data_IF_997532500431
#
_entry.id   IF_997532500431
#
_cell.length_a   1.000
_cell.length_b   1.000
_cell.length_c   1.000
_cell.angle_alpha   90.00
_cell.angle_beta   90.00
_cell.angle_gamma   90.00
#
_symmetry.space_group_name_H-M   'P 1'
#
loop_
_entity.id
_entity.type
_entity.pdbx_description
1 polymer ?
#
# COMPACT_ATOMS: atom_id res chain seq x y z
N UNK A 1 3.70 -20.65 15.61
CA UNK A 1 2.97 -20.59 14.85
C UNK A 1 2.52 -21.78 13.79
N UNK A 2 1.96 -22.53 13.68
CA UNK A 2 1.64 -23.79 13.01
C UNK A 2 2.00 -23.83 11.03
N UNK A 3 2.93 -24.43 10.90
CA UNK A 3 2.91 -23.98 9.60
C UNK A 3 1.94 -24.26 8.42
N UNK A 4 1.43 -23.46 8.03
CA UNK A 4 0.63 -23.35 6.66
C UNK A 4 0.50 -24.37 5.90
N UNK A 5 0.16 -25.12 5.36
CA UNK A 5 0.43 -25.74 3.40
C UNK A 5 -0.23 -25.78 2.95
N UNK A 6 -0.56 -26.70 1.82
CA UNK A 6 -1.25 -26.79 0.78
C UNK A 6 -2.74 -27.20 1.51
N UNK A 7 -2.73 -28.12 2.23
CA UNK A 7 -3.73 -29.12 3.07
C UNK A 7 -4.69 -27.85 3.77
N UNK A 8 -4.04 -26.59 4.62
CA UNK A 8 -4.58 -25.76 5.06
C UNK A 8 -5.78 -25.01 3.89
N UNK A 9 -5.08 -24.84 2.62
CA UNK A 9 -6.26 -24.35 1.94
C UNK A 9 -7.00 -24.95 1.50
N UNK A 10 -6.82 -26.33 0.77
CA UNK A 10 -7.70 -27.19 0.50
C UNK A 10 -8.83 -27.34 1.75
N UNK A 11 -8.69 -27.51 2.92
CA UNK A 11 -9.88 -26.97 3.64
C UNK A 11 -10.35 -25.80 3.43
N UNK A 12 -9.93 -24.82 3.20
CA UNK A 12 -10.59 -23.70 2.78
C UNK A 12 -11.37 -23.60 1.45
N UNK A 13 -11.34 -24.63 0.94
CA UNK A 13 -12.04 -25.22 -0.68
C UNK A 13 -11.65 -24.13 -2.11
N UNK A 14 -10.49 -23.99 -1.50
CA UNK A 14 -9.05 -23.60 -2.37
C UNK A 14 -8.88 -24.72 -3.40
N UNK A 15 -8.93 -24.73 -4.85
CA UNK A 15 -9.02 -25.86 -5.67
C UNK A 15 -7.18 -25.96 -5.56
N UNK A 16 -6.12 -26.98 -5.70
CA UNK A 16 -5.19 -27.40 -5.68
C UNK A 16 -4.43 -26.20 -7.13
N UNK A 17 -5.49 -26.39 -7.80
CA UNK A 17 -5.09 -25.89 -9.57
C UNK A 17 -5.19 -24.34 -9.29
N UNK A 18 -5.94 -23.80 -8.62
CA UNK A 18 -6.43 -22.20 -8.27
C UNK A 18 -5.21 -21.70 -6.92
N UNK A 19 -4.83 -22.41 -6.68
CA UNK A 19 -3.82 -22.49 -5.31
C UNK A 19 -1.80 -22.47 -6.10
N UNK A 20 -2.22 -23.29 -7.19
CA UNK A 20 -0.50 -23.03 -7.65
C UNK A 20 -1.07 -21.93 -8.50
N UNK A 21 -2.07 -21.68 -9.03
CA UNK A 21 -2.21 -20.61 -10.29
C UNK A 21 -1.63 -19.03 -9.69
N UNK A 22 -2.42 -19.15 -8.18
CA UNK A 22 -2.11 -17.99 -7.59
C UNK A 22 -0.65 -17.52 -6.88
N UNK A 23 0.38 -19.34 -6.61
CA UNK A 23 1.47 -18.93 -5.89
C UNK A 23 2.20 -18.95 -7.35
N UNK A 24 2.45 -19.71 -8.34
CA UNK A 24 3.23 -18.66 -9.08
C UNK A 24 3.11 -17.82 -10.02
N UNK A 25 1.66 -17.24 -9.37
CA UNK A 25 1.64 -15.35 -10.18
C UNK A 25 2.42 -14.94 -8.77
N UNK A 26 2.43 -15.10 -7.53
CA UNK A 26 2.69 -14.15 -6.54
C UNK A 26 4.18 -14.28 -5.60
N UNK A 27 4.94 -15.45 -6.09
CA UNK A 27 5.77 -16.38 -5.02
C UNK A 27 7.01 -14.95 -5.30
N UNK A 28 7.55 -15.22 -4.34
CA UNK A 28 8.90 -14.23 -4.94
C UNK A 28 9.97 -14.65 -5.65
N UNK A 29 10.93 -14.00 -6.25
CA UNK A 29 11.99 -14.72 -6.93
C UNK A 29 12.68 -14.93 -5.94
N UNK A 30 13.70 -16.03 -6.13
CA UNK A 30 14.43 -16.24 -5.19
C UNK A 30 15.96 -15.51 -5.28
N UNK A 31 16.55 -14.97 -4.19
CA UNK A 31 17.41 -14.40 -4.04
C UNK A 31 17.24 -12.78 -4.54
N UNK A 32 15.86 -12.20 -4.66
CA UNK A 32 15.45 -10.90 -4.56
C UNK A 32 15.89 -10.39 -3.74
N UNK A 33 16.45 -9.02 -3.58
CA UNK A 33 16.59 -7.84 -2.67
C UNK A 33 15.80 -6.99 -2.75
N UNK A 34 14.27 -7.46 -2.06
CA UNK A 34 13.17 -6.12 -2.59
C UNK A 34 13.30 -4.75 -2.54
N UNK A 35 13.93 -3.97 -1.81
CA UNK A 35 14.23 -2.50 -1.17
C UNK A 35 15.27 -2.10 -2.71
N UNK A 36 16.59 -2.93 -2.70
CA UNK A 36 17.24 -2.24 -4.38
C UNK A 36 16.00 -2.51 -5.13
N UNK A 37 15.35 -3.38 -5.48
CA UNK A 37 14.67 -3.89 -6.69
C UNK A 37 13.59 -2.70 -6.79
N UNK A 38 13.15 -2.33 -5.59
CA UNK A 38 12.39 -1.22 -5.77
C UNK A 38 12.75 0.43 -5.77
N UNK A 39 13.69 0.48 -5.45
CA UNK A 39 14.50 1.96 -5.43
C UNK A 39 14.16 2.75 -6.88
N UNK A 40 14.66 1.96 -7.81
CA UNK A 40 14.88 2.91 -9.14
C UNK A 40 13.50 3.79 -9.35
N UNK A 41 12.75 2.29 -9.50
CA UNK A 41 11.21 3.06 -9.69
C UNK A 41 10.53 3.63 -8.66
N UNK A 42 11.03 3.73 -7.18
CA UNK A 42 10.51 4.65 -6.62
C UNK A 42 10.66 5.95 -6.69
N UNK A 43 12.22 6.01 -6.55
CA UNK A 43 12.87 7.46 -7.30
C UNK A 43 12.15 8.34 -8.48
N UNK A 44 11.65 7.35 -9.30
CA UNK A 44 11.45 7.49 -11.00
C UNK A 44 9.56 8.28 -10.01
N UNK A 45 8.89 7.27 -9.93
CA UNK A 45 7.32 7.60 -8.98
C UNK A 45 7.20 9.04 -8.75
N UNK A 46 8.27 8.95 -7.26
CA UNK A 46 8.39 10.21 -6.76
C UNK A 46 8.75 11.53 -7.35
N UNK A 47 9.52 11.18 -8.42
CA UNK A 47 9.87 12.53 -9.35
C UNK A 47 8.46 13.33 -10.21
N UNK A 48 8.12 11.99 -10.28
CA UNK A 48 6.38 12.77 -11.15
C UNK A 48 5.58 13.40 -10.37
N UNK A 49 5.60 12.44 -9.07
CA UNK A 49 4.41 13.10 -8.42
C UNK A 49 5.13 14.43 -7.67
N UNK A 50 5.81 14.60 -8.13
CA UNK A 50 6.67 16.22 -6.69
C UNK A 50 6.61 16.96 -8.32
N UNK A 51 6.10 16.71 -9.74
CA UNK A 51 6.01 17.77 -10.94
C UNK A 51 4.46 17.72 -11.34
N UNK A 52 3.67 17.01 -10.37
CA UNK A 52 2.37 17.22 -10.58
C UNK A 52 2.40 19.01 -10.39
N UNK A 53 1.45 19.31 -11.17
CA UNK A 53 0.24 20.53 -11.42
C UNK A 53 -0.11 20.79 -9.96
N UNK A 54 0.47 22.25 -9.11
CA UNK A 54 0.18 22.82 -8.18
C UNK A 54 -0.65 24.00 -7.91
N UNK A 55 -2.15 23.57 -7.20
CA UNK A 55 -2.75 24.74 -7.14
C UNK A 55 -2.66 25.71 -6.02
N UNK A 56 -3.69 27.29 -6.47
CA UNK A 56 -3.01 27.73 -5.74
C UNK A 56 -3.57 27.66 -4.17
N UNK A 57 -4.12 26.67 -3.37
CA UNK A 57 -4.75 26.45 -2.56
C UNK A 57 -5.46 25.30 -1.90
N UNK A 58 -5.85 25.28 -1.06
CA UNK A 58 -6.13 23.90 -0.11
C UNK A 58 -7.74 23.78 -1.28
N UNK A 59 -8.65 24.83 -1.67
CA UNK A 59 -9.87 25.00 -2.10
C UNK A 59 -9.79 25.18 -3.72
N UNK A 60 -8.84 25.21 -3.98
CA UNK A 60 -8.60 25.54 -5.43
C UNK A 60 -7.21 24.33 -6.01
N UNK A 61 -7.10 23.56 -5.47
CA UNK A 61 -6.25 22.49 -5.93
C UNK A 61 -6.14 21.74 -7.25
N UNK A 62 -5.09 21.65 -8.16
CA UNK A 62 -5.01 20.80 -8.86
C UNK A 62 -5.24 19.52 -8.95
N UNK A 63 -6.03 18.96 -9.77
CA UNK A 63 -5.84 17.82 -9.70
C UNK A 63 -5.18 16.75 -10.65
N UNK A 64 -4.43 15.88 -10.33
CA UNK A 64 -3.93 14.80 -11.54
C UNK A 64 -4.64 13.45 -11.24
N UNK A 65 -5.16 12.42 -12.10
CA UNK A 65 -5.83 11.35 -12.20
C UNK A 65 -4.56 10.47 -12.08
N UNK A 66 -4.84 9.27 -11.00
CA UNK A 66 -3.91 8.45 -11.55
C UNK A 66 -3.82 6.82 -12.17
N UNK A 67 -5.14 6.76 -11.75
CA UNK A 67 -5.70 5.54 -12.33
C UNK A 67 -7.27 5.90 -12.63
N UNK A 68 -7.97 4.76 -13.26
CA UNK A 68 -9.19 4.34 -14.12
C UNK A 68 -9.84 2.86 -13.87
N UNK A 69 -10.67 2.65 -13.08
CA UNK A 69 -11.36 1.70 -12.68
C UNK A 69 -13.29 1.62 -13.15
N UNK A 70 -13.90 1.14 -14.06
CA UNK A 70 -15.19 1.17 -13.96
C UNK A 70 -15.31 3.01 -14.25
N UNK A 71 -16.49 3.32 -13.59
CA UNK A 71 -16.46 5.12 -13.22
C UNK A 71 -15.67 5.51 -11.74
N UNK A 72 -14.80 4.59 -11.59
CA UNK A 72 -14.29 5.56 -10.62
C UNK A 72 -12.77 5.72 -11.03
N UNK A 73 -12.12 6.83 -10.89
CA UNK A 73 -11.06 7.93 -10.63
C UNK A 73 -10.41 7.58 -9.25
N UNK A 74 -9.22 7.26 -9.18
CA UNK A 74 -8.17 7.48 -7.92
C UNK A 74 -7.30 8.59 -8.46
N UNK A 75 -7.13 9.85 -7.76
CA UNK A 75 -6.58 10.91 -8.34
C UNK A 75 -5.65 11.76 -6.53
N UNK A 76 -4.55 12.34 -7.31
CA UNK A 76 -4.15 13.05 -6.12
C UNK A 76 -4.88 14.92 -6.33
N UNK A 77 -4.57 15.57 -5.21
CA UNK A 77 -5.12 17.17 -5.36
C UNK A 77 -3.54 17.77 -4.71
N UNK A 78 -3.59 18.67 -5.09
CA UNK A 78 -2.08 19.69 -4.57
C UNK A 78 -2.31 21.09 -4.72
N UNK A 79 -2.14 21.50 -3.35
CA UNK A 79 -1.55 21.22 -2.03
C UNK A 79 -2.57 20.39 -1.31
N UNK A 80 -1.92 19.12 -0.91
CA UNK A 80 -2.16 18.75 0.43
C UNK A 80 -2.52 19.49 1.75
N UNK A 81 -2.97 18.79 2.88
CA UNK A 81 -2.96 19.25 4.24
C UNK A 81 -1.84 19.73 4.83
N UNK A 82 -0.33 19.43 4.33
CA UNK A 82 0.89 19.50 5.69
C UNK A 82 1.61 20.50 4.64
N UNK A 83 0.78 20.90 3.07
CA UNK A 83 1.14 21.97 2.37
C UNK A 83 0.91 23.70 3.22
N UNK A 84 0.41 23.07 4.21
CA UNK A 84 -0.67 24.68 4.95
C UNK A 84 0.90 25.31 5.63
N UNK A 85 0.61 27.00 5.27
CA UNK A 85 1.83 27.68 6.15
C UNK A 85 1.98 27.21 7.45
N UNK A 86 1.23 26.88 8.43
CA UNK A 86 0.49 26.62 9.73
C UNK A 86 1.25 25.20 10.28
N UNK A 87 1.38 24.38 9.50
CA UNK A 87 2.03 22.63 9.48
C UNK A 87 3.41 22.53 9.82
N UNK A 88 3.29 22.35 10.55
CA UNK A 88 5.19 22.60 11.14
C UNK A 88 5.41 20.74 11.55
N UNK A 89 6.59 20.72 10.79
CA UNK A 89 6.63 19.54 10.67
C UNK A 89 8.51 19.41 10.89
N UNK A 90 9.43 18.78 11.76
CA UNK A 90 10.91 18.91 11.70
C UNK A 90 11.12 18.31 10.84
N UNK A 91 12.56 19.00 9.85
CA UNK A 91 12.99 18.10 8.69
C UNK A 91 14.04 17.47 9.00
N UNK A 92 14.48 16.00 8.82
CA UNK A 92 15.15 14.97 9.92
C UNK A 92 16.26 15.31 9.34
N UNK A 93 17.17 16.16 8.46
CA UNK A 93 19.03 16.12 8.19
C UNK A 93 18.69 17.06 9.07
N UNK A 94 18.34 18.62 8.74
CA UNK A 94 18.56 19.87 9.21
C UNK A 94 18.24 20.30 10.31
N UNK A 95 17.00 19.52 10.44
CA UNK A 95 16.59 20.23 12.26
C UNK A 95 15.23 21.32 11.72
N UNK A 96 15.44 21.60 10.61
CA UNK A 96 14.69 23.18 10.48
C UNK A 96 13.19 22.85 10.16
N UNK A 97 12.44 23.59 11.21
CA UNK A 97 10.76 23.51 10.87
C UNK A 97 10.29 24.02 10.18
N UNK A 98 9.41 22.91 9.11
CA UNK A 98 9.20 23.77 7.57
C UNK A 98 7.61 22.27 7.39
N UNK A 99 6.69 23.41 6.68
CA UNK A 99 5.46 22.63 5.85
C UNK A 99 6.01 21.47 4.72
N UNK A 100 5.45 20.81 4.32
CA UNK A 100 5.50 19.83 3.55
C UNK A 100 5.17 20.53 1.89
N UNK A 101 5.53 21.53 1.43
CA UNK A 101 5.30 21.92 0.26
C UNK A 101 4.76 20.89 -1.26
N UNK A 102 5.32 19.84 -0.91
CA UNK A 102 5.02 18.56 -2.33
C UNK A 102 3.48 18.16 -1.88
N UNK A 103 3.55 18.24 -0.26
CA UNK A 103 2.37 17.18 0.42
C UNK A 103 1.04 17.39 -1.07
N UNK A 104 0.19 16.04 -1.33
CA UNK A 104 -0.62 15.90 -2.16
C UNK A 104 -1.97 15.59 -0.87
N UNK A 105 -3.35 14.86 -1.68
CA UNK A 105 -3.95 14.69 -1.33
C UNK A 105 -4.92 13.83 -1.91
N UNK A 106 -4.53 12.23 -1.67
CA UNK A 106 -5.03 11.12 -2.11
C UNK A 106 -6.42 10.93 -2.09
N UNK A 107 -7.30 10.80 -3.19
CA UNK A 107 -8.64 10.69 -2.84
C UNK A 107 -9.38 10.02 -4.49
N UNK A 108 -10.83 9.29 -3.97
CA UNK A 108 -11.65 8.43 -4.97
C UNK A 108 -12.62 9.30 -5.69
N UNK A 109 -12.88 9.37 -6.88
CA UNK A 109 -14.54 9.94 -7.44
C UNK A 109 -15.39 8.91 -7.87
N UNK A 110 -15.99 9.28 -7.87
CA UNK A 110 -17.16 8.74 -8.77
C UNK A 110 -18.37 9.33 -9.41
N UNK A 111 -18.24 9.28 -10.79
CA UNK A 111 -18.84 9.88 -11.51
C UNK A 111 -18.55 11.41 -11.60
N UNK A 112 -17.15 11.94 -11.34
CA UNK A 112 -16.43 13.15 -11.59
C UNK A 112 -16.84 13.61 -10.13
N UNK A 113 -17.55 12.79 -9.16
CA UNK A 113 -17.72 13.58 -7.74
C UNK A 113 -16.65 12.85 -6.40
N UNK A 114 -15.93 13.80 -6.06
CA UNK A 114 -15.47 13.16 -4.84
C UNK A 114 -16.08 12.65 -3.64
N UNK A 115 -15.71 11.49 -3.64
CA UNK A 115 -16.34 10.24 -2.82
C UNK A 115 -15.97 10.19 -1.19
N UNK A 116 -16.59 10.21 0.07
CA UNK A 116 -16.33 10.31 1.23
C UNK A 116 -15.78 11.53 1.80
N UNK A 117 -15.43 11.32 3.35
CA UNK A 117 -14.28 12.85 3.72
C UNK A 117 -12.91 12.39 3.05
N UNK A 118 -12.11 12.96 3.77
CA UNK A 118 -10.33 12.29 3.61
C UNK A 118 -10.04 11.06 4.27
N UNK A 119 -9.81 10.17 3.81
CA UNK A 119 -9.76 8.74 4.30
C UNK A 119 -8.20 9.26 5.04
N UNK A 120 -8.42 8.35 6.54
CA UNK A 120 -7.44 8.86 7.58
C UNK A 120 -6.77 7.23 8.05
N UNK A 121 -5.61 7.33 7.96
CA UNK A 121 -4.91 6.10 8.00
C UNK A 121 -5.92 4.94 8.98
N UNK A 122 -6.74 5.45 10.26
CA UNK A 122 -7.58 5.30 11.37
C UNK A 122 -8.77 4.26 10.70
N UNK A 123 -9.54 5.09 9.75
CA UNK A 123 -10.81 4.87 8.97
C UNK A 123 -10.31 3.71 7.92
N UNK A 124 -8.81 3.77 7.27
CA UNK A 124 -8.20 2.80 6.33
C UNK A 124 -8.46 0.99 7.46
N UNK A 125 -8.00 1.78 8.90
CA UNK A 125 -7.48 0.37 9.60
C UNK A 125 -8.75 -0.43 9.63
N UNK A 126 -9.59 0.70 10.18
CA UNK A 126 -10.84 0.06 10.56
C UNK A 126 -11.59 -1.43 9.73
N UNK A 127 -11.97 -0.44 8.61
CA UNK A 127 -12.30 -0.89 7.30
C UNK A 127 -11.70 -2.03 6.35
N UNK A 128 -10.04 -2.55 7.05
CA UNK A 128 -9.19 -3.73 6.82
C UNK A 128 -9.93 -4.63 7.99
N UNK A 129 -10.19 -4.26 9.19
CA UNK A 129 -10.41 -4.62 10.42
C UNK A 129 -11.74 -5.46 10.41
N UNK A 130 -12.64 -4.81 9.91
CA UNK A 130 -14.10 -5.48 9.44
C UNK A 130 -13.98 -6.92 8.15
N UNK A 131 -12.86 -6.54 7.02
CA UNK A 131 -12.64 -7.89 6.72
C UNK A 131 -12.10 -9.29 7.36
N UNK A 132 -11.58 -9.32 8.38
CA UNK A 132 -11.15 -10.01 9.16
C UNK A 132 -12.07 -11.47 9.41
N UNK A 133 -13.78 -11.04 9.34
CA UNK A 133 -14.37 -12.15 9.22
C UNK A 133 -15.08 -12.56 8.09
N UNK A 134 -14.89 -11.80 7.26
CA UNK A 134 -15.29 -11.85 5.99
C UNK A 134 -14.50 -13.65 5.05
N UNK A 135 -13.03 -13.29 4.94
CA UNK A 135 -12.78 -14.99 4.73
C UNK A 135 -11.07 -14.10 4.65
N UNK A 136 -10.87 -15.79 5.13
CA UNK A 136 -9.49 -15.34 6.06
C UNK A 136 -8.28 -15.75 4.47
N UNK A 137 -8.78 -16.41 3.54
CA UNK A 137 -7.60 -16.38 2.20
C UNK A 137 -8.03 -15.27 1.45
N UNK A 138 -9.20 -14.33 1.87
CA UNK A 138 -9.36 -13.23 0.64
C UNK A 138 -8.17 -12.28 1.20
N UNK A 139 -8.51 -11.99 2.89
CA UNK A 139 -7.51 -11.46 3.52
C UNK A 139 -5.88 -11.41 3.43
N UNK A 140 -5.81 -12.82 3.35
CA UNK A 140 -4.09 -13.12 3.30
C UNK A 140 -4.06 -12.90 1.82
N UNK A 141 -4.79 -13.01 0.20
CA UNK A 141 -4.62 -11.96 -0.62
C UNK A 141 -4.58 -10.61 -0.62
N UNK A 142 -5.46 -10.09 0.27
CA UNK A 142 -5.09 -8.48 0.19
C UNK A 142 -3.59 -8.45 0.93
N UNK A 143 -3.05 -8.51 2.25
CA UNK A 143 -2.14 -8.07 2.51
C UNK A 143 -1.14 -8.72 1.37
N UNK A 144 -0.66 -9.69 1.01
CA UNK A 144 -0.28 -10.45 0.41
C UNK A 144 -0.28 -9.50 -0.68
N UNK A 145 -0.69 -8.61 -1.47
CA UNK A 145 -0.99 -7.47 -2.41
C UNK A 145 -0.80 -6.10 -2.21
N UNK A 146 -0.44 -6.20 -0.65
CA UNK A 146 -0.19 -4.59 -0.25
C UNK A 146 1.22 -5.28 0.09
N UNK A 147 1.82 -5.91 0.31
CA UNK A 147 3.18 -6.25 0.52
C UNK A 147 4.25 -6.44 -0.68
N UNK A 148 3.69 -6.98 -1.64
CA UNK A 148 4.22 -6.76 -3.12
C UNK A 148 4.30 -5.40 -3.69
N UNK A 149 3.63 -4.52 -3.26
CA UNK A 149 3.13 -3.08 -3.61
C UNK A 149 4.02 -2.46 -2.77
N UNK A 150 4.54 -2.92 -1.60
CA UNK A 150 5.41 -1.83 -0.91
C UNK A 150 7.10 -2.29 -1.60
N UNK A 151 7.30 -2.75 -2.18
CA UNK A 151 8.40 -3.02 -3.23
C UNK A 151 8.24 -3.18 -4.75
N UNK A 152 7.14 -2.41 -5.22
CA UNK A 152 6.84 -2.14 -6.34
C UNK A 152 7.13 -3.50 -7.55
N UNK A 153 6.71 -4.71 -7.20
CA UNK A 153 6.54 -5.78 -7.24
C UNK A 153 6.00 -5.94 -8.81
N UNK A 154 4.97 -5.50 -8.52
CA UNK A 154 3.40 -5.51 -9.70
C UNK A 154 3.24 -4.20 -9.79
N UNK A 155 4.40 -3.26 -10.20
CA UNK A 155 4.45 -1.97 -11.13
C UNK A 155 5.07 -1.84 -12.38
N UNK A 156 4.25 -2.07 -13.49
CA UNK A 156 4.54 -2.19 -14.55
C UNK A 156 4.76 -0.69 -15.30
N UNK A 157 5.32 0.07 -16.50
CA UNK A 157 5.13 1.01 -17.19
C UNK A 157 3.52 0.77 -18.05
N UNK A 158 3.34 2.21 -18.12
CA UNK A 158 2.30 2.26 -18.87
C UNK A 158 2.83 3.04 -20.30
N UNK A 159 1.69 2.99 -20.92
CA UNK A 159 1.91 3.90 -22.66
C UNK A 159 2.25 5.02 -22.35
N UNK A 160 2.83 5.98 -21.01
CA UNK A 160 3.34 7.12 -20.46
C UNK A 160 4.68 6.93 -20.34
N UNK A 161 5.17 5.80 -20.24
CA UNK A 161 6.32 5.58 -19.83
C UNK A 161 6.10 5.46 -18.38
N UNK A 162 5.19 5.80 -17.38
CA UNK A 162 5.05 6.19 -16.32
C UNK A 162 4.73 4.44 -15.62
N UNK A 163 5.19 4.52 -14.38
CA UNK A 163 5.34 3.20 -13.40
C UNK A 163 3.81 3.61 -12.47
N UNK A 164 2.98 2.38 -12.69
CA UNK A 164 1.73 2.16 -12.73
C UNK A 164 1.59 0.66 -11.46
N UNK A 165 1.09 0.65 -10.15
CA UNK A 165 0.42 -0.79 -9.82
C UNK A 165 -0.56 -1.50 -10.74
N UNK A 166 -0.02 -2.57 -11.41
CA UNK A 166 -0.89 -3.38 -12.30
C UNK A 166 -1.05 -4.81 -11.35
N UNK A 167 -2.27 -5.00 -10.28
CA UNK A 167 -2.76 -6.38 -9.36
C UNK A 167 -2.47 -7.54 -10.28
N UNK A 168 -2.13 -8.65 -9.66
CA UNK A 168 -1.56 -9.79 -10.44
C UNK A 168 -3.67 -10.10 -10.68
N UNK A 169 -3.35 -10.89 -12.18
CA UNK A 169 -4.56 -11.28 -12.60
C UNK A 169 -5.42 -12.09 -12.07
N UNK A 170 -5.01 -13.60 -11.59
CA UNK A 170 -5.57 -14.38 -11.69
C UNK A 170 -5.85 -14.13 -9.72
N UNK A 171 -5.07 -13.70 -8.71
CA UNK A 171 -5.07 -13.41 -7.26
C UNK A 171 -6.17 -12.10 -7.13
N UNK A 172 -5.99 -11.09 -8.39
CA UNK A 172 -7.41 -9.91 -8.46
C UNK A 172 -8.53 -10.86 -8.15
N UNK A 173 -8.72 -11.50 -9.12
CA UNK A 173 -9.98 -12.33 -9.60
C UNK A 173 -10.56 -13.08 -8.65
N UNK A 174 -9.61 -13.61 -7.92
CA UNK A 174 -9.76 -15.04 -6.40
C UNK A 174 -10.20 -13.64 -5.54
N UNK A 175 -9.26 -12.57 -5.31
CA UNK A 175 -9.92 -11.78 -4.49
C UNK A 175 -10.82 -10.83 -4.55
N UNK A 176 -11.43 -10.47 -5.75
CA UNK A 176 -12.61 -9.88 -6.11
C UNK A 176 -13.75 -11.07 -5.51
N UNK A 177 -13.71 -12.02 -5.82
CA UNK A 177 -14.64 -12.95 -5.49
C UNK A 177 -14.94 -12.80 -3.66
N UNK A 178 -13.59 -13.13 -3.25
CA UNK A 178 -13.78 -13.12 -2.13
C UNK A 178 -14.26 -11.92 -0.79
N UNK A 179 -13.56 -10.95 -1.64
CA UNK A 179 -13.27 -9.35 -0.77
C UNK A 179 -13.92 -8.63 -1.95
N UNK A 180 -15.58 -8.45 -2.23
CA UNK A 180 -15.56 -7.63 -3.34
C UNK A 180 -15.51 -6.28 -3.24
N UNK A 181 -15.51 -5.64 -2.09
CA UNK A 181 -15.26 -4.28 -1.46
C UNK A 181 -14.46 -3.97 -0.39
N UNK A 182 -14.04 -2.88 -0.23
CA UNK A 182 -13.60 -2.87 1.67
C UNK A 182 -14.56 -0.89 1.42
N UNK A 183 -15.25 -0.75 2.66
CA UNK A 183 -15.53 0.79 2.80
C UNK A 183 -16.53 1.12 1.80
N UNK A 184 -17.10 0.41 1.38
CA UNK A 184 -18.05 0.68 0.15
C UNK A 184 -17.52 0.67 -1.27
N UNK A 185 -15.85 0.62 -1.49
CA UNK A 185 -15.71 0.77 -2.60
C UNK A 185 -15.20 -0.66 -3.51
N UNK A 186 -15.00 -1.36 -4.50
CA UNK A 186 -14.49 -2.45 -5.09
C UNK A 186 -12.90 -2.53 -4.89
N UNK A 187 -12.88 -3.87 -4.29
CA UNK A 187 -10.95 -3.90 -4.05
C UNK A 187 -10.16 -3.59 -4.94
N UNK A 188 -10.12 -3.19 -5.91
CA UNK A 188 -9.18 -3.09 -7.44
C UNK A 188 -9.15 -1.63 -6.95
N UNK A 189 -10.28 -0.66 -6.96
CA UNK A 189 -10.37 0.65 -6.57
C UNK A 189 -9.50 0.78 -5.16
N UNK A 190 -9.93 0.06 -3.92
CA UNK A 190 -9.24 0.71 -2.30
C UNK A 190 -7.84 0.21 -3.06
N UNK A 191 -7.20 -1.05 -3.76
CA UNK A 191 -5.91 -1.21 -3.84
C UNK A 191 -4.74 -0.06 -4.81
N UNK A 192 -5.73 0.19 -5.31
CA UNK A 192 -5.27 1.53 -6.27
C UNK A 192 -4.93 2.91 -5.74
N UNK A 193 -6.24 2.91 -4.54
CA UNK A 193 -6.13 3.73 -3.52
C UNK A 193 -4.91 3.97 -2.37
N UNK A 194 -4.98 2.92 -2.46
CA UNK A 194 -3.69 2.44 -1.71
C UNK A 194 -1.96 2.80 -2.10
N UNK A 195 -1.83 2.60 -3.16
CA UNK A 195 -0.91 2.72 -3.82
C UNK A 195 -1.03 4.42 -4.28
N UNK A 196 -1.88 5.53 -4.40
CA UNK A 196 -1.72 6.16 -4.31
C UNK A 196 -1.33 6.78 -2.86
N UNK A 197 -2.32 6.60 -1.97
CA UNK A 197 -1.72 6.98 -0.74
C UNK A 197 0.01 6.70 -0.06
N UNK A 198 0.71 5.54 -0.80
CA UNK A 198 2.06 5.45 -0.15
C UNK A 198 2.79 6.05 -1.00
N UNK A 199 2.18 6.38 -2.65
CA UNK A 199 3.18 7.58 -3.33
C UNK A 199 3.17 8.57 -2.48
N UNK A 200 2.10 9.11 -1.84
CA UNK A 200 2.12 10.85 -0.82
C UNK A 200 2.86 10.33 0.06
N UNK A 201 2.99 9.69 0.66
CA UNK A 201 4.06 9.14 1.95
C UNK A 201 5.26 9.30 1.23
N UNK A 202 5.86 8.59 0.25
CA UNK A 202 7.01 8.58 -0.46
C UNK A 202 7.53 10.65 -0.66
N UNK A 203 6.59 11.06 -1.05
CA UNK A 203 6.16 13.22 -1.08
C UNK A 203 6.72 13.53 0.33
N UNK A 204 5.84 13.25 0.97
CA UNK A 204 5.63 13.61 2.48
C UNK A 204 7.99 13.24 2.92
N UNK A 205 7.79 12.02 2.80
CA UNK A 205 9.29 11.65 3.24
C UNK A 205 10.71 12.34 2.62
N UNK A 206 10.62 12.39 0.83
CA UNK A 206 11.10 13.47 0.75
C UNK A 206 11.28 14.56 0.83
N UNK A 207 10.49 15.32 1.25
CA UNK A 207 10.50 16.66 1.54
C UNK A 207 10.83 17.03 3.21
N UNK A 208 10.69 16.12 3.78
CA UNK A 208 11.53 15.61 5.35
C UNK A 208 12.99 15.46 5.48
N UNK A 209 13.40 15.46 4.34
CA UNK A 209 15.39 14.42 3.70
C UNK A 209 15.67 13.51 3.66
N UNK A 210 14.37 12.98 3.53
CA UNK A 210 14.85 11.21 3.27
C UNK A 210 14.76 11.44 1.30
N UNK A 211 15.61 12.03 0.80
CA UNK A 211 15.65 12.10 -0.15
C UNK A 211 15.24 10.65 -1.42
N UNK A 212 15.25 11.37 -2.96
CA UNK A 212 15.25 9.86 -3.80
C UNK A 212 14.55 8.46 -3.40
N UNK A 213 14.07 8.27 -2.49
CA UNK A 213 13.71 7.15 -2.17
C UNK A 213 14.25 5.49 -1.47
N UNK A 214 15.69 6.93 -1.28
CA UNK A 214 16.82 5.59 -0.91
C UNK A 214 16.90 4.87 0.21
N UNK A 215 15.58 5.14 0.93
CA UNK A 215 15.66 3.96 2.01
C UNK A 215 14.07 3.54 2.45
N UNK A 216 13.97 2.83 3.31
CA UNK A 216 11.97 1.94 3.91
C UNK A 216 11.65 3.07 4.46
N UNK A 217 11.50 4.61 4.04
CA UNK A 217 10.63 5.35 4.75
C UNK A 217 9.86 5.60 3.69
N UNK A 218 8.02 6.13 3.94
CA UNK A 218 7.40 6.27 3.16
C UNK A 218 6.52 5.11 2.52
N UNK A 219 6.72 4.95 1.38
CA UNK A 219 5.72 3.86 0.56
C UNK A 219 6.03 2.38 1.62
N UNK A 220 6.80 2.00 1.47
CA UNK A 220 7.64 1.26 2.02
C UNK A 220 7.72 0.74 4.11
N UNK A 221 7.09 1.66 4.43
CA UNK A 221 6.59 1.53 6.07
C UNK A 221 5.25 2.16 5.32
N UNK A 222 4.43 2.97 5.26
CA UNK A 222 3.21 2.69 4.88
C UNK A 222 2.65 1.60 4.80
N UNK A 223 2.78 0.65 3.71
CA UNK A 223 2.40 -0.57 2.90
C UNK A 223 2.92 -1.95 4.38
N UNK A 224 3.64 -1.84 4.10
CA UNK A 224 4.29 -2.87 5.35
C UNK A 224 3.30 -2.57 6.87
N UNK A 225 2.85 -1.15 7.10
CA UNK A 225 2.15 -1.17 8.53
C UNK A 225 0.69 -2.22 7.96
N UNK A 226 0.02 -1.67 6.93
CA UNK A 226 -1.14 -2.06 6.47
C UNK A 226 -1.18 -3.60 6.67
N UNK A 227 0.02 -4.11 5.70
CA UNK A 227 0.73 -5.84 5.68
C UNK A 227 0.42 -6.42 7.41
N UNK A 228 1.79 -5.37 7.85
CA UNK A 228 1.42 -5.59 9.70
C UNK A 228 -0.08 -6.15 10.10
N UNK A 229 -0.77 -5.67 9.90
CA UNK A 229 -2.19 -5.14 10.32
C UNK A 229 -2.92 -6.49 9.76
N UNK A 230 -2.80 -7.10 8.87
CA UNK A 230 -3.28 -7.76 7.88
C UNK A 230 -2.50 -9.04 8.43
N UNK A 231 -1.44 -9.09 8.82
CA UNK A 231 -0.87 -10.51 9.35
C UNK A 231 -1.30 -10.69 11.12
N UNK A 232 -1.64 -9.46 11.45
CA UNK A 232 -2.41 -9.47 12.93
C UNK A 232 -3.63 -10.16 12.72
N UNK A 233 -4.44 -9.77 12.28
CA UNK A 233 -5.82 -10.20 12.15
C UNK A 233 -6.17 -11.43 11.47
N UNK A 234 -4.61 -12.50 10.66
CA UNK A 234 -5.10 -13.17 10.24
C UNK A 234 -4.63 -14.09 11.38
N UNK A 235 -3.88 -13.56 12.72
CA UNK A 235 -3.20 -14.01 14.08
C UNK A 235 -1.91 -15.33 13.77
N UNK A 236 -1.00 -13.91 12.89
CA UNK A 236 0.26 -14.76 12.36
C UNK A 236 1.30 -14.02 12.60
N UNK A 237 0.81 -12.73 13.30
CA UNK A 237 1.77 -11.44 13.93
C UNK A 237 0.80 -10.98 14.82
N UNK A 238 2.10 -10.86 16.16
CA UNK A 238 1.18 -10.65 17.78
C UNK A 238 0.36 -9.15 17.95
N UNK A 239 -0.97 -8.61 18.00
CA UNK A 239 -1.19 -8.18 18.02
C UNK A 239 -0.60 -6.82 19.35
N UNK A 240 0.18 -7.39 20.23
CA UNK A 240 0.27 -6.59 21.09
C UNK A 240 1.82 -6.10 20.39
N UNK A 241 2.86 -6.53 19.82
CA UNK A 241 4.11 -5.93 19.32
C UNK A 241 3.75 -5.11 18.05
N UNK A 242 2.47 -5.67 17.58
CA UNK A 242 2.13 -4.54 16.27
C UNK A 242 1.76 -3.00 17.23
N UNK A 243 1.02 -2.72 18.23
CA UNK A 243 -0.06 -1.73 19.06
C UNK A 243 1.38 -0.85 19.91
N UNK A 244 2.14 -1.71 20.37
CA UNK A 244 3.47 -1.22 20.73
C UNK A 244 3.66 -0.36 20.20
N UNK A 245 4.34 -0.98 18.68
CA UNK A 245 5.40 -0.12 17.46
C UNK A 245 4.83 1.20 17.50
N UNK A 246 3.66 1.77 17.56
CA UNK A 246 3.09 3.28 17.60
C UNK A 246 3.02 3.91 18.92
N UNK A 247 3.39 3.11 20.14
CA UNK A 247 3.93 4.07 21.15
C UNK A 247 5.53 4.30 21.26
N UNK A 248 6.35 4.35 20.45
CA UNK A 248 7.72 4.52 20.53
C UNK A 248 8.07 5.71 18.73
N UNK A 249 8.77 6.07 18.97
CA UNK A 249 9.56 6.73 17.72
C UNK A 249 9.71 5.77 16.76
N UNK A 250 9.80 5.81 15.48
CA UNK A 250 9.17 7.00 14.94
C UNK A 250 7.35 6.42 14.77
N UNK A 251 6.50 7.50 15.59
CA UNK A 251 5.38 7.28 15.88
C UNK A 251 4.76 6.90 14.81
N UNK A 252 3.65 6.71 14.81
CA UNK A 252 2.14 6.21 13.76
C UNK A 252 2.68 5.31 12.76
N UNK A 253 3.59 4.63 12.59
CA UNK A 253 4.25 3.30 11.86
C UNK A 253 4.46 2.16 12.58
N UNK A 254 4.15 0.99 12.48
CA UNK A 254 4.34 -0.65 12.37
C UNK A 254 4.88 -1.29 11.41
N UNK A 255 5.85 -1.10 10.80
CA UNK A 255 6.11 -1.91 9.61
C UNK A 255 6.29 -3.40 9.72
N UNK A 256 5.70 -4.18 8.74
CA UNK A 256 6.03 -5.62 8.57
C UNK A 256 7.68 -5.94 8.66
N UNK A 257 8.47 -6.36 9.81
CA UNK A 257 9.45 -6.85 9.22
C UNK A 257 9.50 -7.96 7.87
N UNK A 258 10.33 -7.44 6.72
CA UNK A 258 10.25 -7.80 5.59
C UNK A 258 11.72 -8.99 5.19
N UNK A 259 12.45 -9.53 6.28
CA UNK A 259 13.45 -10.54 5.52
C UNK A 259 12.27 -11.89 5.20
N UNK A 260 13.17 -12.21 4.53
CA UNK A 260 12.64 -13.64 2.99
C UNK A 260 12.63 -14.35 4.05
N UNK A 261 12.99 -14.80 4.92
CA UNK A 261 12.88 -16.04 6.00
C UNK A 261 11.45 -16.12 6.37
N UNK A 262 11.00 -14.78 7.07
CA UNK A 262 9.77 -14.88 8.20
C UNK A 262 8.63 -14.28 7.02
N UNK A 263 8.63 -13.66 5.70
CA UNK A 263 7.41 -13.40 5.21
C UNK A 263 6.26 -14.41 4.75
N UNK A 264 7.36 -15.49 4.03
CA UNK A 264 6.58 -16.92 3.33
C UNK A 264 6.07 -17.46 4.60
N UNK A 265 6.65 -17.38 5.62
CA UNK A 265 5.46 -18.04 6.98
C UNK A 265 4.20 -17.36 7.86
N UNK A 266 4.32 -16.03 6.93
CA UNK A 266 3.33 -14.83 7.24
C UNK A 266 2.25 -15.06 6.28
N UNK A 267 2.71 -14.90 4.78
CA UNK A 267 1.79 -15.22 3.79
C UNK A 267 2.53 -16.29 2.72
N UNK A 268 2.05 -17.17 2.80
CA UNK A 268 2.21 -18.27 2.31
C UNK A 268 2.66 -18.35 0.40
N UNK A 269 1.46 -18.10 0.37
CA UNK A 269 1.21 -17.68 -1.19
C UNK A 269 2.86 -16.83 -1.82
N UNK A 270 3.57 -16.20 -1.02
CA UNK A 270 4.90 -15.58 -1.61
C UNK A 270 6.04 -16.72 -2.07
N UNK A 271 5.75 -17.70 -1.05
CA UNK A 271 6.79 -18.68 -0.81
C UNK A 271 6.67 -19.31 -2.73
N UNK A 272 8.20 -19.65 -2.90
CA UNK A 272 8.42 -20.35 -4.68
C UNK A 272 7.78 -21.59 -4.17
N UNK A 273 7.85 -22.66 -3.04
CA UNK A 273 7.94 -23.73 -2.87
C UNK A 273 6.14 -24.72 -1.96
N UNK A 274 5.04 -23.38 -2.62
CA UNK A 274 3.80 -23.20 -1.50
C UNK A 274 3.07 -24.96 -2.32
#
# INVERSE_FOLDING_TARGET
METITKNFYLKLGISENALSAINKELALNAGLKLSPFARSRRAEMLKEAIAFPKGKNQEKRKITEIYKSGNFIIAVGKPGKEAAPDFKRKHYITGETMNNKNDMNPFIMINGKKVGNDLTFGALFEQIAELMRADMFGLELLGTLIFRMAFMLDHNRNQENKWRYIPPKRALAVLKKRLPEVGGVPIDVFLYFIDVLALNEDVKMHTLGHENAQHDYGRVNTLLTFAHLVAVLLNRRTLAKFSLAFAYPPFNQSPLPHTTKNISAIFPVLSPSL
#
